data_IF_737779699588
#
_entry.id   IF_737779699588
#
_cell.length_a   1.000
_cell.length_b   1.000
_cell.length_c   1.000
_cell.angle_alpha   90.00
_cell.angle_beta   90.00
_cell.angle_gamma   90.00
#
_symmetry.space_group_name_H-M   'P 1'
#
loop_
_entity.id
_entity.type
_entity.pdbx_description
1 polymer ?
#
# COMPACT_ATOMS: atom_id res chain seq x y z
N UNK A 1 -17.75 -8.28 -8.62
CA UNK A 1 -16.51 -7.22 -9.22
C UNK A 1 -15.54 -7.76 -7.74
N UNK A 2 -14.65 -7.15 -7.74
CA UNK A 2 -13.57 -7.19 -7.02
C UNK A 2 -13.60 -6.21 -6.23
N UNK A 3 -13.32 -6.28 -4.50
CA UNK A 3 -13.15 -5.27 -3.99
C UNK A 3 -11.47 -4.99 -3.82
N UNK A 4 -11.29 -3.56 -4.71
CA UNK A 4 -9.74 -2.92 -4.42
C UNK A 4 -9.41 -3.64 -3.15
N UNK A 5 -9.30 -2.93 -2.17
CA UNK A 5 -8.53 -3.31 -0.87
C UNK A 5 -8.17 -4.84 -0.80
N UNK A 6 -9.18 -5.22 -0.73
CA UNK A 6 -8.75 -6.91 0.17
C UNK A 6 -8.70 -8.09 -1.24
N UNK A 7 -9.33 -7.45 -2.27
CA UNK A 7 -9.51 -8.32 -3.69
C UNK A 7 -10.24 -9.48 -3.11
N UNK A 8 -11.47 -9.90 -2.04
CA UNK A 8 -11.96 -10.29 -2.19
C UNK A 8 -13.74 -9.98 -3.16
N UNK A 9 -14.53 -10.51 -3.50
CA UNK A 9 -15.36 -10.75 -3.87
C UNK A 9 -16.49 -9.64 -3.22
N UNK A 10 -17.01 -8.86 -4.03
CA UNK A 10 -18.18 -7.75 -3.23
C UNK A 10 -19.81 -8.53 -3.80
N UNK A 11 -20.02 -8.80 -2.43
CA UNK A 11 -21.62 -9.82 -2.79
C UNK A 11 -22.34 -8.62 -3.12
N UNK A 12 -23.59 -9.71 -3.79
CA UNK A 12 -24.19 -8.51 -4.81
C UNK A 12 -25.36 -7.77 -3.45
N UNK A 13 -25.68 -8.33 -2.67
CA UNK A 13 -26.22 -8.04 -1.60
C UNK A 13 -25.78 -7.02 -0.58
N UNK A 14 -24.10 -6.41 -1.26
CA UNK A 14 -23.81 -5.34 -0.29
C UNK A 14 -24.19 -3.95 -0.10
N UNK A 15 -24.42 -3.34 0.73
CA UNK A 15 -24.77 -1.89 0.68
C UNK A 15 -24.03 -1.41 -0.05
N UNK A 16 -24.79 -0.44 -0.60
CA UNK A 16 -24.57 0.52 -1.96
C UNK A 16 -23.76 1.64 -1.25
N UNK A 17 -23.97 1.86 -0.38
CA UNK A 17 -22.52 2.96 0.51
C UNK A 17 -21.43 2.69 0.43
N UNK A 18 -21.23 1.48 0.60
CA UNK A 18 -19.69 1.03 0.68
C UNK A 18 -19.40 0.50 -0.90
N UNK A 19 -19.68 0.83 -2.23
CA UNK A 19 -19.27 0.02 -3.02
C UNK A 19 -18.00 1.19 -4.01
N UNK A 20 -16.80 0.64 -4.55
CA UNK A 20 -16.64 -0.88 -4.52
C UNK A 20 -16.29 -1.59 -3.88
N UNK A 21 -16.12 -1.54 -2.70
CA UNK A 21 -15.45 -2.14 -1.20
C UNK A 21 -16.44 -3.42 -1.09
N UNK A 22 -16.03 -4.37 -0.26
CA UNK A 22 -16.78 -5.51 0.05
C UNK A 22 -17.38 -4.80 2.00
N UNK A 23 -17.06 -3.86 2.50
CA UNK A 23 -17.48 -3.58 3.65
C UNK A 23 -16.80 -2.23 4.06
N UNK A 24 -17.32 -1.40 5.10
CA UNK A 24 -17.30 0.21 5.35
C UNK A 24 -15.92 -0.06 5.67
N UNK A 25 -15.39 -1.42 6.33
CA UNK A 25 -13.77 -1.40 7.00
C UNK A 25 -12.71 -1.29 6.05
N UNK A 26 -12.92 -1.80 4.81
CA UNK A 26 -12.26 -1.54 3.45
C UNK A 26 -12.21 -0.19 2.63
N UNK A 27 -13.03 0.41 2.83
CA UNK A 27 -13.46 1.97 2.43
C UNK A 27 -12.66 2.83 3.54
N UNK A 28 -12.57 2.41 4.89
CA UNK A 28 -11.87 3.05 5.56
C UNK A 28 -10.37 2.86 5.48
N UNK A 29 -9.74 1.70 5.51
CA UNK A 29 -8.46 1.35 5.20
C UNK A 29 -7.67 1.18 3.76
N UNK A 30 -8.71 1.84 2.35
CA UNK A 30 -8.26 2.57 1.08
C UNK A 30 -8.01 3.85 1.64
N UNK A 31 -8.57 4.47 2.28
CA UNK A 31 -8.59 6.17 2.64
C UNK A 31 -7.24 5.95 3.43
N UNK A 32 -7.12 5.63 4.78
CA UNK A 32 -5.81 5.85 5.00
C UNK A 32 -4.57 5.34 4.34
N UNK A 33 -4.81 4.31 3.39
CA UNK A 33 -3.46 4.62 1.74
C UNK A 33 -2.91 5.82 1.41
N UNK A 34 -4.71 6.52 1.16
CA UNK A 34 -4.34 7.91 0.37
C UNK A 34 -3.95 8.92 1.42
N UNK A 35 -3.90 8.90 3.10
CA UNK A 35 -3.81 10.10 3.66
C UNK A 35 -2.38 9.57 3.74
N UNK A 36 -1.90 7.99 4.33
CA UNK A 36 -0.27 7.70 4.29
C UNK A 36 0.79 8.03 3.24
N UNK A 37 0.11 8.24 1.91
CA UNK A 37 0.48 8.36 0.73
C UNK A 37 1.56 7.42 0.08
N UNK A 38 0.46 6.14 0.57
CA UNK A 38 1.06 4.67 0.25
C UNK A 38 0.86 4.19 -1.09
N UNK A 39 -0.54 5.08 -1.92
CA UNK A 39 -0.66 4.87 -3.24
C UNK A 39 0.95 6.27 -4.00
N UNK A 40 1.68 4.71 -5.10
CA UNK A 40 2.14 5.85 -5.58
C UNK A 40 2.78 5.16 -6.94
N UNK A 41 3.00 6.02 -8.31
CA UNK A 41 3.19 5.61 -9.19
C UNK A 41 4.52 5.50 -9.38
N UNK A 42 5.36 4.57 -9.58
CA UNK A 42 6.65 4.30 -10.06
C UNK A 42 7.30 5.32 -10.94
N UNK A 43 7.91 5.83 -10.84
CA UNK A 43 8.70 6.88 -11.75
C UNK A 43 9.62 5.89 -12.83
N UNK A 44 9.14 6.23 -14.38
CA UNK A 44 10.19 5.65 -15.14
C UNK A 44 11.45 6.24 -15.18
N UNK A 45 13.20 5.41 -15.22
CA UNK A 45 14.09 6.55 -15.39
C UNK A 45 14.24 7.16 -16.86
N UNK A 46 14.75 8.49 -16.15
CA UNK A 46 14.58 9.12 -17.40
C UNK A 46 16.04 8.98 -17.89
N UNK A 47 16.74 8.88 -18.89
CA UNK A 47 17.92 8.32 -19.24
C UNK A 47 18.90 8.95 -19.12
N UNK A 48 18.47 10.83 -18.94
CA UNK A 48 19.38 11.42 -18.48
C UNK A 48 19.35 12.12 -16.82
N UNK A 49 18.77 11.93 -16.06
CA UNK A 49 19.13 11.51 -14.71
C UNK A 49 19.81 11.22 -14.26
N UNK A 50 20.83 11.06 -13.30
CA UNK A 50 21.59 10.35 -12.62
C UNK A 50 20.95 9.70 -11.52
N UNK A 51 21.81 8.60 -11.78
CA UNK A 51 20.92 7.38 -11.16
C UNK A 51 20.93 7.41 -9.82
N UNK A 52 19.60 7.42 -9.37
CA UNK A 52 19.47 7.78 -7.19
C UNK A 52 20.01 6.96 -6.53
N UNK A 53 20.69 7.53 -5.91
CA UNK A 53 21.81 6.89 -4.89
C UNK A 53 21.16 5.82 -3.90
N UNK A 54 20.85 4.60 -4.21
CA UNK A 54 20.18 4.24 -3.45
C UNK A 54 20.45 4.58 -2.15
N UNK A 55 18.95 4.01 -0.98
CA UNK A 55 18.97 4.62 -0.06
C UNK A 55 19.59 3.35 0.81
N UNK A 56 20.44 3.01 0.53
CA UNK A 56 21.16 2.08 1.79
C UNK A 56 20.16 2.36 3.07
N UNK A 57 19.33 1.30 3.02
CA UNK A 57 18.45 0.83 3.93
C UNK A 57 19.58 0.33 5.24
N UNK A 58 20.05 1.39 6.21
CA UNK A 58 20.24 1.12 7.31
C UNK A 58 19.48 0.06 8.44
N UNK A 59 20.26 -1.26 7.85
CA UNK A 59 19.96 -2.10 8.54
C UNK A 59 20.28 -2.42 10.17
N UNK A 60 20.55 -1.65 11.43
CA UNK A 60 21.24 -1.20 12.08
C UNK A 60 20.92 -2.69 12.59
N UNK A 61 22.18 -3.28 12.90
CA UNK A 61 22.35 -4.93 13.61
C UNK A 61 21.78 -4.75 15.61
N UNK A 62 21.96 -6.33 15.48
CA UNK A 62 21.93 -6.81 17.02
C UNK A 62 20.66 -7.73 16.79
N UNK A 63 20.64 -8.74 17.75
CA UNK A 63 20.51 -8.67 18.55
C UNK A 63 21.71 -10.24 19.18
N UNK A 64 22.23 -10.24 20.65
CA UNK A 64 22.67 -11.48 21.66
C UNK A 64 23.83 -12.76 20.91
N UNK A 65 24.93 -12.06 21.39
CA UNK A 65 25.47 -12.88 22.73
C UNK A 65 26.55 -12.47 22.94
N UNK A 66 27.00 -12.47 24.49
CA UNK A 66 27.96 -12.67 25.24
C UNK A 66 27.83 -12.35 26.76
N UNK A 67 28.09 -13.67 27.50
CA UNK A 67 27.68 -13.66 29.11
C UNK A 67 28.46 -13.04 30.01
#
# INVERSE_FOLDING_TARGET
MKCPTCKRDVAPTADPRFLPFCSERCQWVDLSKWLSEDYRVPATPDPDDPAPASRESDGSEEPSDRE
#
